data_IF_971439544477
#
_entry.id   IF_971439544477
#
_cell.length_a   1.000
_cell.length_b   1.000
_cell.length_c   1.000
_cell.angle_alpha   90.00
_cell.angle_beta   90.00
_cell.angle_gamma   90.00
#
_symmetry.space_group_name_H-M   'P 1'
#
loop_
_entity.id
_entity.type
_entity.pdbx_description
1 polymer ?
#
# COMPACT_ATOMS: atom_id res chain seq x y z
N UNK A 1 -28.77 -32.62 32.42
CA UNK A 1 -29.04 -32.55 31.63
C UNK A 1 -29.78 -31.30 30.87
N UNK A 2 -29.53 -30.27 30.81
CA UNK A 2 -30.49 -28.92 30.60
C UNK A 2 -31.46 -29.58 28.82
N UNK A 3 -32.51 -29.75 29.11
CA UNK A 3 -33.67 -29.95 27.75
C UNK A 3 -33.83 -28.96 27.69
N UNK A 4 -34.28 -28.35 26.51
CA UNK A 4 -35.30 -27.75 25.65
C UNK A 4 -34.66 -27.11 24.78
N UNK A 5 -35.44 -27.11 23.51
CA UNK A 5 -35.41 -26.33 21.93
C UNK A 5 -35.11 -24.99 22.22
N UNK A 6 -33.71 -24.63 22.18
CA UNK A 6 -33.71 -23.30 21.90
C UNK A 6 -33.40 -22.30 20.58
N UNK A 7 -34.67 -21.23 20.89
CA UNK A 7 -35.24 -20.31 19.88
C UNK A 7 -33.96 -19.47 19.23
N UNK A 8 -33.17 -18.90 19.83
CA UNK A 8 -31.91 -18.09 19.41
C UNK A 8 -30.87 -18.48 19.92
N UNK A 9 -29.67 -18.20 19.49
CA UNK A 9 -28.23 -18.40 19.49
C UNK A 9 -27.59 -18.23 20.75
N UNK A 10 -28.42 -16.85 21.22
CA UNK A 10 -27.57 -16.66 22.62
C UNK A 10 -28.41 -17.13 23.97
N UNK A 11 -29.45 -17.93 23.82
CA UNK A 11 -30.27 -18.47 24.77
C UNK A 11 -29.25 -19.79 24.72
N UNK A 12 -28.90 -20.66 23.61
CA UNK A 12 -27.83 -21.82 24.18
C UNK A 12 -26.44 -21.21 24.40
N UNK A 13 -26.15 -20.39 24.36
CA UNK A 13 -24.76 -19.96 24.82
C UNK A 13 -24.87 -19.54 26.50
N UNK A 14 -25.93 -18.81 26.58
CA UNK A 14 -26.21 -18.74 28.06
C UNK A 14 -26.41 -19.96 29.22
N UNK A 15 -26.55 -21.64 28.04
CA UNK A 15 -27.06 -22.52 28.88
C UNK A 15 -25.41 -23.67 29.18
N UNK A 16 -24.61 -23.06 28.89
CA UNK A 16 -23.58 -23.61 29.25
C UNK A 16 -22.88 -24.84 28.08
N UNK A 17 -24.13 -24.89 26.91
CA UNK A 17 -23.71 -25.59 25.51
C UNK A 17 -22.97 -25.07 24.79
N UNK A 18 -21.84 -25.86 24.39
CA UNK A 18 -20.76 -25.77 23.45
C UNK A 18 -21.59 -25.09 22.32
N UNK A 19 -22.17 -23.66 21.72
CA UNK A 19 -22.42 -23.72 20.60
C UNK A 19 -20.90 -23.54 19.91
N UNK A 20 -20.70 -24.67 18.89
CA UNK A 20 -19.57 -24.69 18.06
C UNK A 20 -20.13 -23.75 16.70
N UNK A 21 -19.77 -22.66 17.10
CA UNK A 21 -20.15 -21.52 15.93
C UNK A 21 -19.00 -21.55 14.53
N UNK A 22 -19.30 -22.67 13.94
CA UNK A 22 -18.76 -22.68 13.45
C UNK A 22 -18.62 -21.79 12.08
N UNK A 23 -19.96 -21.79 12.08
CA UNK A 23 -20.76 -20.68 11.06
C UNK A 23 -20.28 -19.29 11.26
N UNK A 24 -19.54 -18.73 12.30
CA UNK A 24 -19.18 -17.43 12.48
C UNK A 24 -17.82 -17.91 12.43
N UNK A 25 -16.65 -18.70 12.71
CA UNK A 25 -15.41 -19.31 12.81
C UNK A 25 -15.20 -18.83 10.97
N UNK A 26 -16.12 -20.29 10.34
CA UNK A 26 -15.70 -19.87 8.69
C UNK A 26 -16.45 -18.28 8.10
N UNK A 27 -17.05 -17.95 8.52
CA UNK A 27 -17.38 -16.51 8.10
C UNK A 27 -16.24 -15.59 8.06
N UNK A 28 -15.68 -15.49 10.00
CA UNK A 28 -14.31 -14.84 9.69
C UNK A 28 -13.33 -15.18 8.62
N UNK A 29 -13.06 -16.64 8.98
CA UNK A 29 -11.72 -17.13 7.97
C UNK A 29 -12.06 -16.51 6.52
N UNK A 30 -13.43 -17.03 6.11
CA UNK A 30 -13.76 -16.25 4.79
C UNK A 30 -13.62 -14.78 4.31
N UNK A 31 -13.94 -14.02 5.37
CA UNK A 31 -13.97 -12.59 5.29
C UNK A 31 -12.70 -11.80 5.17
N UNK A 32 -11.41 -12.98 6.14
CA UNK A 32 -10.07 -12.40 5.76
C UNK A 32 -9.67 -12.78 4.85
N UNK A 33 -9.83 -14.02 4.06
CA UNK A 33 -9.51 -14.55 2.73
C UNK A 33 -9.84 -13.67 1.56
N UNK A 34 -11.20 -13.12 1.74
CA UNK A 34 -11.66 -12.37 0.57
C UNK A 34 -11.36 -11.13 0.67
N UNK A 35 -10.74 -10.41 1.86
CA UNK A 35 -10.24 -8.65 1.90
C UNK A 35 -8.42 -8.97 1.82
N UNK A 36 -7.99 -9.49 1.75
CA UNK A 36 -6.92 -10.27 1.50
C UNK A 36 -6.62 -10.54 -0.28
N UNK A 37 -7.48 -11.44 -0.32
CA UNK A 37 -7.35 -11.62 -1.83
C UNK A 37 -7.84 -10.33 -2.83
N UNK A 38 -9.38 -9.39 -2.36
CA UNK A 38 -9.37 -8.40 -3.29
C UNK A 38 -8.52 -7.42 -2.89
N UNK A 39 -7.47 -7.15 -1.86
CA UNK A 39 -6.47 -6.30 -1.66
C UNK A 39 -5.67 -6.27 -2.18
N UNK A 40 -4.81 -7.48 -2.78
CA UNK A 40 -3.78 -7.40 -3.25
C UNK A 40 -4.05 -7.54 -4.72
N UNK A 41 -5.14 -8.43 -5.60
CA UNK A 41 -5.56 -7.91 -6.79
C UNK A 41 -5.71 -6.65 -6.95
N UNK A 42 -6.64 -5.58 -6.41
CA UNK A 42 -6.53 -4.04 -6.47
C UNK A 42 -5.31 -3.64 -6.27
N UNK A 43 -4.64 -3.74 -5.57
CA UNK A 43 -2.88 -3.29 -6.10
C UNK A 43 -2.40 -3.28 -6.58
N UNK A 44 -2.04 -4.96 -6.74
CA UNK A 44 -1.71 -5.29 -8.42
C UNK A 44 -2.41 -4.86 -9.55
N UNK A 45 -3.52 -4.30 -9.82
CA UNK A 45 -4.43 -3.88 -10.98
C UNK A 45 -3.78 -2.25 -11.18
N UNK A 46 -4.08 -1.73 -9.73
CA UNK A 46 -3.47 -0.53 -9.91
C UNK A 46 -2.25 0.02 -10.11
N UNK A 47 -1.70 -0.89 -9.34
CA UNK A 47 0.11 -0.80 -10.15
C UNK A 47 0.54 -1.41 -11.67
N UNK A 48 -0.57 -2.29 -11.77
CA UNK A 48 -0.29 -2.62 -13.26
C UNK A 48 -0.47 -1.89 -14.24
N UNK A 49 -2.03 -0.61 -13.99
CA UNK A 49 -1.91 0.65 -14.90
C UNK A 49 -1.02 1.69 -14.52
N UNK A 50 -0.48 1.39 -13.05
CA UNK A 50 0.29 3.03 -12.76
C UNK A 50 1.55 2.80 -13.46
N UNK A 51 1.78 1.07 -13.52
CA UNK A 51 3.16 0.85 -14.98
C UNK A 51 3.52 1.30 -16.18
N UNK A 52 2.29 1.24 -16.21
CA UNK A 52 2.13 2.34 -17.92
C UNK A 52 2.70 3.99 -17.80
N UNK A 53 2.37 4.17 -16.63
CA UNK A 53 2.92 5.91 -15.94
C UNK A 53 4.39 6.05 -15.47
N UNK A 54 4.36 4.98 -14.86
CA UNK A 54 5.18 5.08 -13.53
C UNK A 54 7.15 4.66 -14.83
N UNK A 55 6.75 4.43 -15.55
CA UNK A 55 8.33 4.60 -16.41
C UNK A 55 8.35 6.38 -16.84
N UNK A 56 7.26 6.89 -16.87
CA UNK A 56 7.30 8.28 -16.61
C UNK A 56 7.50 8.78 -15.15
N UNK A 57 7.40 7.87 -14.13
CA UNK A 57 7.02 8.58 -12.94
C UNK A 57 8.55 8.46 -12.09
N UNK A 58 9.37 7.41 -12.12
CA UNK A 58 10.74 7.47 -11.50
C UNK A 58 11.49 8.90 -12.54
N UNK A 59 11.51 8.78 -13.73
CA UNK A 59 12.45 10.12 -14.17
C UNK A 59 12.29 11.38 -14.06
N UNK A 60 10.86 12.24 -13.26
CA UNK A 60 10.95 13.55 -12.89
C UNK A 60 11.30 14.29 -12.16
N UNK A 61 11.09 13.49 -11.07
CA UNK A 61 11.78 13.77 -9.79
C UNK A 61 13.02 13.94 -9.59
N UNK A 62 13.74 12.96 -10.06
CA UNK A 62 15.12 12.77 -10.23
C UNK A 62 15.69 13.46 -11.51
N UNK A 63 15.15 14.62 -12.22
CA UNK A 63 16.00 15.31 -13.35
C UNK A 63 16.61 16.56 -12.60
N UNK A 64 16.26 17.24 -11.25
CA UNK A 64 16.64 18.52 -11.13
C UNK A 64 17.04 18.32 -9.13
N UNK A 65 18.37 19.25 -9.21
CA UNK A 65 18.84 19.48 -8.47
C UNK A 65 18.70 20.68 -8.03
N UNK A 66 19.19 21.36 -6.63
CA UNK A 66 19.49 22.23 -6.42
C UNK A 66 20.95 22.71 -6.41
N UNK A 67 21.19 24.36 -6.86
CA UNK A 67 22.57 24.63 -6.88
C UNK A 67 23.12 25.56 -5.31
N UNK A 68 24.16 24.90 -4.72
CA UNK A 68 24.72 24.76 -3.83
C UNK A 68 25.12 26.56 -3.40
N UNK A 69 25.51 27.00 -4.10
CA UNK A 69 25.95 28.11 -4.67
C UNK A 69 25.29 29.20 -5.08
N UNK A 70 23.89 28.82 -5.74
CA UNK A 70 23.26 30.14 -5.97
C UNK A 70 21.41 29.44 -5.82
N UNK A 71 21.15 28.83 -5.23
CA UNK A 71 19.74 27.98 -5.24
C UNK A 71 18.95 28.04 -6.32
N UNK A 72 19.82 28.19 -7.50
CA UNK A 72 19.26 27.37 -8.73
C UNK A 72 18.67 26.18 -9.04
N UNK A 73 17.40 26.16 -9.66
CA UNK A 73 17.35 24.61 -10.39
C UNK A 73 17.64 24.57 -11.38
N UNK A 74 18.60 23.28 -11.27
CA UNK A 74 19.37 22.60 -12.22
C UNK A 74 19.07 21.20 -12.79
N UNK A 75 19.39 20.78 -13.77
CA UNK A 75 19.32 19.67 -14.44
C UNK A 75 20.48 18.56 -13.37
N UNK A 76 20.19 17.35 -13.29
CA UNK A 76 21.00 16.36 -12.05
C UNK A 76 22.38 16.25 -12.76
N UNK A 77 22.73 16.24 -14.22
CA UNK A 77 23.50 15.75 -15.13
C UNK A 77 24.51 17.42 -15.56
N UNK A 78 24.33 18.23 -14.65
CA UNK A 78 24.99 19.45 -15.11
C UNK A 78 26.12 19.30 -14.05
N UNK A 79 27.23 19.59 -14.74
CA UNK A 79 28.83 19.75 -14.31
C UNK A 79 29.04 21.57 -13.91
N UNK A 80 28.52 22.46 -14.53
CA UNK A 80 28.40 23.80 -14.54
C UNK A 80 27.29 24.47 -14.40
N UNK A 81 26.68 25.25 -13.05
CA UNK A 81 25.83 26.15 -12.93
C UNK A 81 25.28 26.99 -14.44
N UNK A 82 24.20 27.23 -14.70
CA UNK A 82 23.85 28.26 -15.63
C UNK A 82 23.97 29.60 -15.25
N UNK A 83 23.31 30.21 -14.00
CA UNK A 83 23.10 31.09 -13.19
C UNK A 83 24.68 31.61 -13.14
N UNK A 84 24.94 31.18 -12.16
CA UNK A 84 26.50 31.59 -11.58
C UNK A 84 27.92 30.96 -11.69
N UNK A 85 27.76 30.33 -12.76
CA UNK A 85 29.00 29.76 -13.42
C UNK A 85 30.17 28.61 -12.68
N UNK A 86 29.78 28.24 -11.24
CA UNK A 86 29.68 27.63 -10.31
C UNK A 86 29.84 25.65 -10.85
N UNK A 87 31.10 25.36 -10.82
CA UNK A 87 31.13 24.23 -10.72
C UNK A 87 30.38 23.34 -9.44
N UNK A 88 29.03 21.88 -10.26
CA UNK A 88 28.77 21.42 -9.11
C UNK A 88 28.75 19.81 -9.42
N UNK A 89 29.02 18.79 -8.65
CA UNK A 89 29.04 17.92 -8.75
C UNK A 89 27.64 16.95 -9.33
N UNK A 90 27.97 15.94 -10.26
CA UNK A 90 27.24 15.15 -10.92
C UNK A 90 26.56 14.29 -9.51
N UNK A 91 25.12 14.07 -9.44
CA UNK A 91 24.56 12.92 -8.54
C UNK A 91 23.69 12.00 -9.38
N UNK A 92 24.58 11.22 -9.63
CA UNK A 92 23.82 10.02 -10.26
C UNK A 92 22.71 9.45 -9.54
N UNK A 93 21.67 8.97 -10.16
CA UNK A 93 20.66 8.48 -9.76
C UNK A 93 20.59 7.10 -10.19
N UNK A 94 20.80 5.80 -9.18
CA UNK A 94 20.65 4.56 -9.43
C UNK A 94 19.15 4.14 -8.69
#
# INVERSE_FOLDING_TARGET
SPVGPYITADAARMAGAVTLNYGLFVNSVFSFLTISWVAFWFLKFINRLKRKTEDLGQTKDNSTKVCEYCLTVIPIKAKKCSACASEVAQIEVN
#
